data_IF_501035860287
#
_entry.id   IF_501035860287
#
_cell.length_a   1.000
_cell.length_b   1.000
_cell.length_c   1.000
_cell.angle_alpha   90.00
_cell.angle_beta   90.00
_cell.angle_gamma   90.00
#
_symmetry.space_group_name_H-M   'P 1'
#
loop_
_entity.id
_entity.type
_entity.pdbx_description
1 polymer ?
#
# COMPACT_ATOMS: atom_id res chain seq x y z
N UNK A 1 -5.53 -9.59 16.03
CA UNK A 1 -5.59 -11.23 15.44
C UNK A 1 -5.25 -12.07 14.03
N UNK A 2 -6.13 -11.06 13.36
CA UNK A 2 -5.99 -11.84 11.86
C UNK A 2 -4.28 -11.22 11.23
N UNK A 3 -4.42 -9.79 11.66
CA UNK A 3 -3.09 -9.35 10.38
C UNK A 3 -1.65 -10.48 11.12
N UNK A 4 -1.79 -10.67 12.01
CA UNK A 4 -0.19 -11.78 12.41
C UNK A 4 -0.83 -12.82 11.91
N UNK A 5 -1.58 -13.13 11.66
CA UNK A 5 -1.99 -15.26 10.96
C UNK A 5 -1.35 -14.49 9.54
N UNK A 6 -1.96 -13.41 8.97
CA UNK A 6 -1.15 -13.01 7.58
C UNK A 6 0.04 -13.13 7.34
N UNK A 7 0.66 -12.37 8.28
CA UNK A 7 2.15 -12.07 8.60
C UNK A 7 2.86 -13.82 8.48
N UNK A 8 2.42 -14.29 9.12
CA UNK A 8 3.14 -16.36 9.55
C UNK A 8 2.56 -16.57 7.68
N UNK A 9 1.63 -16.57 7.20
CA UNK A 9 1.21 -17.04 6.03
C UNK A 9 1.73 -17.07 4.97
N UNK A 10 2.31 -15.42 4.65
CA UNK A 10 2.10 -14.77 3.78
C UNK A 10 4.24 -14.47 4.11
N UNK A 11 5.10 -15.45 4.51
CA UNK A 11 6.53 -15.17 4.23
C UNK A 11 7.16 -15.66 3.37
N UNK A 12 6.63 -16.08 2.20
CA UNK A 12 7.20 -16.87 1.29
C UNK A 12 6.68 -15.73 -0.04
N UNK A 13 7.18 -16.12 -1.07
CA UNK A 13 6.47 -15.48 -2.63
C UNK A 13 5.43 -16.30 -2.92
N UNK A 14 4.56 -15.42 -3.95
CA UNK A 14 3.05 -15.91 -3.71
C UNK A 14 3.47 -17.20 -4.83
N UNK A 15 2.63 -18.14 -4.43
CA UNK A 15 3.07 -19.17 -5.65
C UNK A 15 2.60 -19.30 -7.08
N UNK A 16 3.21 -19.58 -7.51
CA UNK A 16 2.54 -19.78 -9.52
C UNK A 16 3.18 -21.32 -9.89
N UNK A 17 1.71 -22.02 -10.75
CA UNK A 17 1.66 -23.09 -10.80
C UNK A 17 1.68 -23.24 -12.40
N UNK A 18 2.57 -22.74 -13.53
CA UNK A 18 2.13 -22.83 -14.81
C UNK A 18 1.45 -24.21 -15.22
N UNK A 19 0.16 -23.76 -16.25
CA UNK A 19 -0.87 -24.73 -16.99
C UNK A 19 -2.17 -24.83 -15.78
N UNK A 20 -1.94 -24.61 -14.18
CA UNK A 20 -2.70 -24.58 -13.42
C UNK A 20 -3.87 -23.28 -13.18
N UNK A 21 -2.61 -22.63 -12.82
CA UNK A 21 -3.32 -21.05 -12.58
C UNK A 21 -3.82 -20.24 -13.41
N UNK A 22 -4.47 -19.09 -13.03
CA UNK A 22 -5.01 -18.39 -14.29
C UNK A 22 -3.77 -17.28 -15.08
N UNK A 23 -3.97 -16.69 -15.86
CA UNK A 23 -2.78 -15.76 -16.13
C UNK A 23 -3.11 -14.40 -15.63
N UNK A 24 -4.01 -14.11 -15.18
CA UNK A 24 -4.10 -13.11 -14.81
C UNK A 24 -3.69 -13.16 -13.41
N UNK A 25 -3.67 -14.21 -11.97
CA UNK A 25 -3.29 -14.75 -10.98
C UNK A 25 -1.54 -14.75 -11.02
N UNK A 26 -1.38 -15.18 -12.35
CA UNK A 26 0.52 -15.25 -12.69
C UNK A 26 0.95 -14.13 -12.81
N UNK A 27 0.21 -13.17 -13.50
CA UNK A 27 0.64 -12.09 -13.87
C UNK A 27 1.02 -10.84 -12.75
N UNK A 28 -0.33 -11.07 -12.07
CA UNK A 28 -0.04 -10.56 -10.56
C UNK A 28 0.57 -10.94 -9.69
N UNK A 29 1.11 -11.98 -9.42
CA UNK A 29 1.94 -12.92 -8.79
C UNK A 29 3.11 -12.04 -8.49
N UNK A 30 3.70 -11.99 -10.00
CA UNK A 30 4.69 -12.18 -10.54
C UNK A 30 5.27 -10.21 -10.44
N UNK A 31 4.45 -9.56 -10.85
CA UNK A 31 4.53 -8.29 -10.17
C UNK A 31 4.31 -8.05 -8.80
N UNK A 32 3.57 -8.14 -8.10
CA UNK A 32 3.38 -8.12 -6.41
C UNK A 32 4.77 -8.64 -6.65
N UNK A 33 5.39 -9.83 -6.31
CA UNK A 33 6.35 -10.40 -5.68
C UNK A 33 8.00 -9.87 -6.21
N UNK A 34 7.93 -9.01 -7.27
CA UNK A 34 8.89 -7.91 -7.37
C UNK A 34 9.04 -7.22 -7.24
N UNK A 35 7.94 -6.26 -6.57
CA UNK A 35 8.02 -5.04 -5.73
C UNK A 35 8.23 -5.82 -4.36
N UNK A 36 7.74 -6.57 -3.65
CA UNK A 36 7.70 -6.79 -2.50
C UNK A 36 9.27 -7.39 -2.55
N UNK A 37 9.96 -7.70 -3.18
CA UNK A 37 11.43 -7.84 -2.82
C UNK A 37 12.15 -6.49 -3.01
N UNK A 38 11.87 -5.67 -3.88
CA UNK A 38 12.80 -4.10 -3.91
C UNK A 38 12.37 -3.82 -2.35
N UNK A 39 11.36 -3.75 -2.22
CA UNK A 39 10.62 -3.06 -0.85
C UNK A 39 11.40 -3.63 0.03
N UNK A 40 11.18 -4.55 -0.08
CA UNK A 40 12.11 -5.48 1.85
C UNK A 40 13.58 -5.43 1.44
N UNK A 41 14.10 -5.38 0.00
CA UNK A 41 15.57 -5.14 -0.02
C UNK A 41 15.79 -3.68 0.69
N UNK A 42 15.20 -2.58 -0.34
CA UNK A 42 15.28 -1.63 0.93
C UNK A 42 15.20 -1.50 2.17
N UNK A 43 14.01 -2.11 2.66
CA UNK A 43 14.08 -1.67 4.48
C UNK A 43 15.08 -2.61 4.64
N UNK A 44 15.40 -3.54 4.51
CA UNK A 44 16.64 -4.69 5.41
C UNK A 44 17.93 -4.13 5.12
N UNK A 45 17.73 -3.23 3.68
CA UNK A 45 19.42 -2.19 4.07
C UNK A 45 19.36 -1.33 4.95
N UNK A 46 18.24 -0.32 5.08
CA UNK A 46 18.32 0.66 5.82
C UNK A 46 18.65 0.41 7.38
N UNK A 47 17.98 -0.77 7.96
CA UNK A 47 17.69 -1.70 9.30
C UNK A 47 19.32 -2.22 9.73
N UNK A 48 19.56 -3.30 8.16
CA UNK A 48 21.16 -3.51 7.87
C UNK A 48 21.96 -1.93 8.89
N UNK A 49 22.13 -0.63 8.26
CA UNK A 49 23.15 0.07 8.40
C UNK A 49 22.67 0.58 9.80
N UNK A 50 21.19 0.95 10.43
CA UNK A 50 21.07 0.96 11.68
C UNK A 50 22.01 0.66 12.45
N UNK A 51 21.71 -0.77 12.49
CA UNK A 51 22.31 -2.27 13.51
C UNK A 51 24.06 -1.75 13.26
N UNK A 52 24.63 -1.32 12.37
CA UNK A 52 25.77 -1.59 11.92
C UNK A 52 26.06 -0.05 12.79
N UNK A 53 25.69 1.10 12.11
CA UNK A 53 26.27 2.24 13.18
C UNK A 53 25.75 2.06 14.85
N UNK A 54 25.27 1.19 15.11
CA UNK A 54 25.38 1.26 16.55
C UNK A 54 25.92 0.35 17.20
N UNK A 55 26.64 -0.58 16.60
CA UNK A 55 27.83 -1.62 16.92
C UNK A 55 28.87 -1.25 16.20
N UNK A 56 29.34 0.12 15.61
CA UNK A 56 30.59 0.98 15.68
C UNK A 56 30.59 1.88 16.24
N UNK A 57 29.93 2.25 17.51
CA UNK A 57 29.75 2.81 18.07
C UNK A 57 29.39 4.56 17.81
N UNK A 58 28.58 4.84 16.77
CA UNK A 58 28.09 6.09 16.73
C UNK A 58 26.46 6.00 17.04
N UNK A 59 26.40 6.31 18.23
CA UNK A 59 25.28 6.72 18.95
C UNK A 59 24.53 8.09 19.04
N UNK A 60 24.52 9.00 17.46
CA UNK A 60 23.80 9.68 16.96
C UNK A 60 22.53 8.75 16.35
N UNK A 61 21.35 9.11 17.26
CA UNK A 61 20.23 8.11 17.16
C UNK A 61 19.77 8.84 15.67
N UNK A 62 20.10 9.24 14.76
CA UNK A 62 20.11 9.90 13.95
C UNK A 62 20.81 9.96 12.15
N UNK A 63 20.51 8.55 11.54
CA UNK A 63 21.28 8.55 10.04
C UNK A 63 21.16 9.74 9.39
N UNK A 64 21.76 10.96 9.10
CA UNK A 64 22.16 11.25 8.61
C UNK A 64 22.82 10.99 7.12
N UNK A 65 21.45 10.71 6.13
CA UNK A 65 22.26 10.26 4.89
C UNK A 65 23.25 10.89 4.05
N UNK A 66 24.43 11.10 3.78
CA UNK A 66 25.18 11.63 2.76
C UNK A 66 24.50 12.12 1.74
N UNK A 67 24.63 13.40 1.28
CA UNK A 67 24.05 13.91 -0.17
C UNK A 67 24.28 12.96 -1.03
N UNK A 68 25.97 12.73 -1.12
CA UNK A 68 25.64 12.09 -2.60
C UNK A 68 24.84 10.32 -2.62
N UNK A 69 24.18 10.01 -1.84
CA UNK A 69 23.03 8.80 -2.00
C UNK A 69 21.86 9.32 -2.55
N UNK A 70 21.59 10.45 -2.33
CA UNK A 70 20.29 11.34 -3.29
C UNK A 70 20.96 11.84 -4.30
N UNK A 71 21.78 10.83 -5.08
CA UNK A 71 22.38 11.59 -6.43
C UNK A 71 21.82 10.90 -7.46
N UNK A 72 21.50 11.63 -8.45
CA UNK A 72 21.11 10.96 -9.68
C UNK A 72 22.53 9.37 -10.37
N UNK A 73 21.74 8.47 -10.26
CA UNK A 73 22.45 7.39 -10.08
C UNK A 73 23.47 7.18 -11.17
N UNK A 74 22.79 8.08 -12.50
CA UNK A 74 24.00 8.04 -14.05
C UNK A 74 25.18 9.01 -13.89
N UNK A 75 25.03 9.49 -11.99
CA UNK A 75 26.26 10.33 -12.37
C UNK A 75 27.35 9.53 -11.79
N UNK A 76 27.89 9.07 -11.87
CA UNK A 76 29.77 8.32 -11.75
C UNK A 76 30.10 9.20 -10.02
N UNK A 77 30.44 7.88 -9.37
CA UNK A 77 30.27 7.87 -7.86
C UNK A 77 31.73 8.56 -7.86
N UNK A 78 33.03 8.56 -8.74
CA UNK A 78 34.20 8.98 -9.44
C UNK A 78 34.47 10.62 -9.48
N UNK A 79 33.52 11.15 -9.94
CA UNK A 79 32.68 12.55 -9.73
C UNK A 79 33.07 13.26 -8.51
N UNK A 80 33.82 13.75 -8.08
CA UNK A 80 33.01 14.52 -6.65
C UNK A 80 32.31 15.75 -6.81
N UNK A 81 31.34 15.13 -6.04
CA UNK A 81 30.34 16.30 -5.80
C UNK A 81 30.71 17.66 -5.40
N UNK A 82 29.90 18.99 -6.12
CA UNK A 82 30.59 20.45 -6.04
C UNK A 82 29.74 20.79 -5.26
N UNK A 83 30.25 21.75 -4.20
CA UNK A 83 29.69 22.40 -3.23
C UNK A 83 28.16 23.40 -3.56
N UNK A 84 28.12 23.50 -4.76
CA UNK A 84 26.84 23.60 -4.91
C UNK A 84 25.73 22.53 -5.21
N UNK A 85 26.30 21.63 -5.55
CA UNK A 85 25.78 20.20 -6.02
C UNK A 85 24.97 19.82 -4.62
N UNK A 86 25.98 19.99 -4.03
CA UNK A 86 25.75 19.54 -2.15
C UNK A 86 24.53 20.23 -1.79
N UNK A 87 24.51 21.47 -1.85
CA UNK A 87 23.65 22.80 -1.48
C UNK A 87 22.49 22.53 -1.98
N UNK A 88 22.28 22.20 -2.98
CA UNK A 88 20.82 22.13 -3.94
C UNK A 88 20.32 20.74 -3.44
N UNK A 89 20.97 19.36 -3.06
CA UNK A 89 20.55 18.70 -2.74
C UNK A 89 19.77 18.42 -1.09
N UNK A 90 20.73 19.55 -0.82
CA UNK A 90 20.65 19.17 1.28
C UNK A 90 19.60 19.82 0.96
N UNK A 91 19.18 21.55 0.32
CA UNK A 91 17.86 22.42 0.58
C UNK A 91 16.70 21.37 0.07
N UNK A 92 17.06 20.51 -1.56
CA UNK A 92 15.79 20.00 -1.31
C UNK A 92 15.38 18.37 -0.86
N UNK A 93 16.28 18.50 0.10
CA UNK A 93 15.90 17.20 1.50
C UNK A 93 15.09 17.98 1.98
N UNK A 94 15.77 18.86 2.50
CA UNK A 94 15.40 19.94 4.06
C UNK A 94 14.21 19.85 3.81
N UNK A 95 13.89 20.91 2.67
CA UNK A 95 12.49 21.38 1.99
C UNK A 95 11.60 20.38 2.08
N UNK A 96 12.11 19.59 1.20
CA UNK A 96 10.73 18.26 1.32
C UNK A 96 10.45 17.45 2.66
N UNK A 97 11.17 17.32 3.41
CA UNK A 97 11.27 16.81 4.91
C UNK A 97 10.65 17.77 5.58
N UNK A 98 10.24 19.12 5.59
CA UNK A 98 9.80 20.05 6.41
C UNK A 98 7.99 19.97 5.99
N UNK A 99 7.95 19.75 4.58
CA UNK A 99 6.78 19.75 3.91
C UNK A 99 5.72 18.55 4.35
N UNK A 100 6.94 17.49 4.41
CA UNK A 100 6.28 15.81 4.76
C UNK A 100 6.33 15.80 6.59
N UNK A 101 6.31 16.47 6.95
CA UNK A 101 6.89 16.24 8.88
C UNK A 101 7.56 15.34 8.89
N UNK A 102 8.59 14.86 8.08
CA UNK A 102 9.82 14.13 8.89
C UNK A 102 10.56 14.79 9.49
N UNK A 103 10.73 14.50 10.58
CA UNK A 103 11.76 14.58 11.73
C UNK A 103 13.26 14.17 11.23
N UNK A 104 13.72 12.57 9.92
CA UNK A 104 14.39 12.15 9.89
C UNK A 104 14.68 11.45 8.71
N UNK A 105 15.89 11.69 7.85
CA UNK A 105 15.96 11.07 7.12
C UNK A 105 15.67 9.27 6.56
N UNK A 106 15.97 8.93 7.66
CA UNK A 106 15.50 7.22 7.38
C UNK A 106 14.01 7.55 7.29
N UNK A 107 13.37 7.70 8.14
CA UNK A 107 11.32 8.08 7.86
C UNK A 107 11.17 8.79 6.93
N UNK A 108 12.18 9.81 5.76
CA UNK A 108 11.71 10.07 4.68
C UNK A 108 11.98 9.25 3.65
N UNK A 109 13.01 8.52 3.84
CA UNK A 109 13.16 7.21 2.70
C UNK A 109 12.38 6.26 3.14
N UNK A 110 12.09 5.58 3.97
CA UNK A 110 11.16 4.67 3.92
C UNK A 110 9.63 5.23 4.00
N UNK A 111 9.14 6.30 4.33
CA UNK A 111 7.73 6.49 3.89
C UNK A 111 8.02 7.00 2.84
N UNK A 112 9.15 7.35 1.30
CA UNK A 112 8.70 7.37 0.06
C UNK A 112 8.71 5.92 -0.43
N UNK A 113 9.29 4.76 0.26
CA UNK A 113 9.47 3.60 -0.19
C UNK A 113 7.93 3.25 0.01
N UNK A 114 7.37 2.83 1.11
CA UNK A 114 5.88 2.58 1.18
C UNK A 114 5.06 3.90 0.43
N UNK A 115 5.47 4.39 0.19
CA UNK A 115 4.34 5.35 -1.00
C UNK A 115 4.79 4.45 -2.68
N UNK A 116 5.57 4.33 -3.03
CA UNK A 116 5.85 3.48 -3.96
C UNK A 116 5.11 2.50 -3.70
N UNK A 117 5.24 1.50 -2.99
CA UNK A 117 4.97 0.20 -2.57
C UNK A 117 3.48 0.19 -2.51
N UNK A 118 2.65 1.43 -1.99
CA UNK A 118 1.37 1.19 -1.83
C UNK A 118 0.76 1.79 -2.97
N UNK A 119 1.18 2.65 -4.21
CA UNK A 119 0.88 2.61 -5.23
C UNK A 119 0.88 1.65 -6.26
N UNK A 120 1.95 0.75 -5.80
CA UNK A 120 2.62 -0.15 -6.86
C UNK A 120 1.59 -1.46 -6.69
N UNK A 121 1.23 -1.57 -5.62
CA UNK A 121 0.45 -2.50 -5.48
C UNK A 121 -1.03 -2.38 -5.57
N UNK A 122 -1.29 -1.18 -5.27
CA UNK A 122 -3.10 -0.69 -6.00
C UNK A 122 -2.96 -0.85 -7.71
N UNK A 123 -2.22 -0.33 -8.20
CA UNK A 123 -2.19 -0.46 -9.77
C UNK A 123 -2.06 -2.12 -9.91
N UNK A 124 -1.46 -2.88 -9.19
CA UNK A 124 -1.74 -4.78 -9.53
C UNK A 124 -2.92 -5.01 -9.60
N UNK A 125 -3.51 -4.89 -8.76
CA UNK A 125 -4.79 -4.10 -8.23
C UNK A 125 -5.92 -4.42 -9.10
N UNK A 126 -5.68 -2.90 -10.14
CA UNK A 126 -6.40 -2.58 -10.71
C UNK A 126 -6.19 -3.50 -12.37
N UNK A 127 -5.24 -3.50 -12.30
CA UNK A 127 -4.73 -4.45 -13.46
C UNK A 127 -5.26 -6.10 -13.64
N UNK A 128 -5.49 -6.60 -12.31
CA UNK A 128 -5.98 -7.85 -11.84
C UNK A 128 -7.00 -7.99 -11.92
N UNK A 129 -7.91 -6.94 -11.73
CA UNK A 129 -9.34 -6.85 -11.30
C UNK A 129 -9.72 -6.80 -13.06
N UNK A 130 -9.31 -5.74 -14.07
CA UNK A 130 -9.53 -5.61 -15.31
C UNK A 130 -8.98 -6.96 -16.12
N UNK A 131 -8.14 -7.42 -15.57
CA UNK A 131 -7.97 -8.89 -16.12
C UNK A 131 -9.03 -10.12 -15.74
N UNK A 132 -9.46 -9.98 -14.25
CA UNK A 132 -10.27 -11.16 -13.90
C UNK A 132 -12.02 -10.40 -15.22
N UNK A 133 -12.18 -9.04 -15.15
CA UNK A 133 -13.34 -8.89 -15.67
C UNK A 133 -13.57 -9.65 -17.45
N UNK A 134 -12.09 -9.52 -17.94
CA UNK A 134 -12.21 -10.19 -19.46
C UNK A 134 -11.95 -11.27 -19.70
N UNK A 135 -11.27 -12.19 -18.25
CA UNK A 135 -10.34 -13.48 -18.33
C UNK A 135 -11.74 -14.57 -18.06
N UNK A 136 -12.84 -14.34 -17.00
CA UNK A 136 -13.38 -15.12 -16.44
C UNK A 136 -15.12 -14.74 -16.43
N UNK A 137 -15.06 -13.20 -16.67
CA UNK A 137 -16.92 -12.81 -16.37
C UNK A 137 -17.10 -12.21 -18.32
N UNK A 138 -16.04 -11.95 -18.76
CA UNK A 138 -16.26 -12.20 -20.67
C UNK A 138 -16.38 -10.82 -21.56
N UNK A 139 -15.99 -10.06 -20.37
CA UNK A 139 -15.84 -8.40 -20.79
C UNK A 139 -14.71 -8.38 -21.88
N UNK A 140 -15.41 -7.13 -23.07
CA UNK A 140 -14.15 -6.71 -23.65
C UNK A 140 -12.94 -5.83 -22.95
N UNK A 141 -11.75 -6.36 -23.46
CA UNK A 141 -10.31 -5.37 -22.53
C UNK A 141 -10.78 -3.59 -22.64
N UNK A 142 -11.75 -3.37 -23.74
CA UNK A 142 -11.93 -1.85 -23.77
C UNK A 142 -13.17 -1.83 -22.61
N UNK A 143 -14.14 -2.52 -22.82
CA UNK A 143 -15.31 -2.38 -21.52
C UNK A 143 -14.88 -2.44 -20.05
N UNK A 144 -13.82 -3.31 -19.63
CA UNK A 144 -13.32 -4.01 -18.75
C UNK A 144 -12.36 -2.56 -18.32
N UNK A 145 -11.60 -1.98 -18.90
CA UNK A 145 -10.95 -0.78 -18.82
C UNK A 145 -11.84 0.19 -18.07
N UNK A 146 -12.73 0.48 -18.94
CA UNK A 146 -13.77 1.71 -18.97
C UNK A 146 -14.11 1.88 -17.84
N UNK A 147 -14.74 0.42 -17.06
CA UNK A 147 -15.47 0.02 -16.15
C UNK A 147 -14.32 0.18 -15.04
N UNK A 148 -12.99 0.03 -14.87
CA UNK A 148 -12.49 0.47 -13.86
C UNK A 148 -12.08 1.60 -12.88
N UNK A 149 -11.82 2.40 -14.75
CA UNK A 149 -11.52 3.78 -14.49
C UNK A 149 -12.90 4.75 -14.20
N UNK A 150 -13.85 4.60 -14.62
CA UNK A 150 -15.47 5.22 -14.25
C UNK A 150 -15.90 4.77 -12.77
N UNK A 151 -15.95 3.59 -12.61
CA UNK A 151 -16.74 3.10 -10.80
C UNK A 151 -15.63 3.05 -10.07
N UNK A 152 -14.52 3.11 -10.56
CA UNK A 152 -13.24 2.78 -9.33
C UNK A 152 -13.60 1.68 -8.59
N UNK A 153 -12.01 0.79 -8.03
CA UNK A 153 -11.66 0.07 -7.74
C UNK A 153 -12.58 -0.71 -7.20
N UNK A 154 -13.16 -0.19 -6.11
CA UNK A 154 -14.08 -0.72 -4.88
C UNK A 154 -15.22 -1.48 -5.16
N UNK A 155 -16.20 -1.30 -6.36
CA UNK A 155 -17.36 -1.16 -6.97
C UNK A 155 -17.05 -2.31 -8.23
N UNK A 156 -15.79 -2.16 -8.93
CA UNK A 156 -15.43 -2.74 -9.56
C UNK A 156 -14.85 -4.19 -9.57
N UNK A 157 -14.57 -4.32 -8.41
CA UNK A 157 -13.20 -5.38 -7.12
C UNK A 157 -14.79 -6.12 -6.72
N UNK A 158 -15.73 -5.48 -5.98
CA UNK A 158 -16.55 -6.44 -5.64
C UNK A 158 -17.60 -7.00 -6.91
N UNK A 159 -17.99 -6.23 -7.85
CA UNK A 159 -18.94 -6.89 -9.15
C UNK A 159 -17.81 -8.34 -9.73
N UNK A 160 -16.29 -7.87 -9.70
CA UNK A 160 -15.54 -8.89 -10.45
C UNK A 160 -15.79 -9.90 -9.34
N UNK A 161 -15.29 -10.00 -8.64
CA UNK A 161 -15.49 -11.08 -6.99
C UNK A 161 -17.25 -12.07 -7.42
N UNK A 162 -18.10 -11.31 -7.33
CA UNK A 162 -19.61 -11.51 -7.42
C UNK A 162 -19.89 -12.51 -8.45
N UNK A 163 -19.49 -11.76 -9.73
CA UNK A 163 -19.71 -12.65 -10.96
C UNK A 163 -19.00 -14.22 -11.49
N UNK A 164 -17.62 -13.73 -10.82
CA UNK A 164 -17.10 -15.13 -10.59
C UNK A 164 -17.82 -16.27 -9.85
N UNK A 165 -17.32 -16.01 -8.68
CA UNK A 165 -18.29 -16.91 -7.33
C UNK A 165 -18.97 -15.62 -5.82
N UNK A 166 -20.13 -15.69 -5.62
CA UNK A 166 -20.11 -15.16 -4.64
C UNK A 166 -19.45 -15.68 -3.28
N UNK A 167 -19.58 -16.75 -3.12
CA UNK A 167 -18.62 -17.55 -2.14
C UNK A 167 -16.91 -16.72 -1.84
N UNK A 168 -16.52 -16.07 -2.36
CA UNK A 168 -14.95 -15.38 -2.93
C UNK A 168 -15.50 -14.26 -1.72
N UNK A 169 -16.15 -13.63 -1.93
CA UNK A 169 -16.84 -12.23 -0.90
C UNK A 169 -17.17 -12.92 0.13
N UNK A 170 -17.74 -13.89 0.41
CA UNK A 170 -17.96 -14.77 1.91
C UNK A 170 -17.06 -15.03 2.36
N UNK A 171 -16.17 -15.73 1.70
CA UNK A 171 -14.71 -16.28 2.06
C UNK A 171 -14.00 -15.23 2.92
N UNK A 172 -13.89 -13.83 2.35
CA UNK A 172 -12.90 -12.73 2.60
C UNK A 172 -13.60 -12.09 3.94
N UNK A 173 -14.98 -12.05 4.14
CA UNK A 173 -15.43 -11.34 4.43
C UNK A 173 -15.18 -12.19 6.00
N UNK A 174 -15.64 -13.63 6.18
CA UNK A 174 -15.12 -14.07 7.12
C UNK A 174 -13.86 -14.74 7.70
N UNK A 175 -13.13 -13.90 6.79
CA UNK A 175 -11.47 -13.80 7.04
C UNK A 175 -11.28 -12.52 7.91
N UNK A 176 -11.87 -11.47 7.60
CA UNK A 176 -12.18 -10.32 8.41
C UNK A 176 -12.76 -9.37 7.54
N UNK A 177 -13.33 -9.20 8.28
CA UNK A 177 -15.36 -8.57 7.98
C UNK A 177 -14.93 -6.97 7.46
N UNK A 178 -13.62 -6.62 8.10
CA UNK A 178 -13.58 -5.09 7.40
C UNK A 178 -12.53 -4.65 6.18
N UNK A 179 -12.38 -6.24 5.66
CA UNK A 179 -11.01 -5.52 4.44
C UNK A 179 -11.22 -5.37 3.29
N UNK A 180 -12.21 -5.35 2.88
CA UNK A 180 -13.13 -5.01 1.69
C UNK A 180 -13.36 -3.13 2.12
N UNK A 181 -13.78 -2.71 2.78
CA UNK A 181 -13.82 -1.67 3.16
C UNK A 181 -12.57 -0.75 3.99
N UNK A 182 -11.65 -1.72 4.48
CA UNK A 182 -10.42 -1.15 4.16
C UNK A 182 -9.73 -0.61 2.63
N UNK A 183 -9.96 -1.74 1.70
CA UNK A 183 -9.72 -1.25 0.44
C UNK A 183 -10.28 -0.09 0.17
N UNK A 184 -11.38 -0.03 0.21
CA UNK A 184 -12.18 1.48 -0.05
C UNK A 184 -11.48 2.46 0.84
N UNK A 185 -11.00 2.40 1.98
CA UNK A 185 -10.46 3.11 2.77
C UNK A 185 -8.87 3.63 1.87
N UNK A 186 -7.81 2.68 1.41
CA UNK A 186 -7.06 2.60 1.11
C UNK A 186 -7.18 3.71 -0.47
N UNK A 187 -8.12 2.70 -1.24
CA UNK A 187 -8.33 4.04 -2.39
C UNK A 187 -8.33 5.38 -2.23
N UNK A 188 -9.17 5.56 -1.61
CA UNK A 188 -9.50 7.31 -1.32
C UNK A 188 -7.75 7.69 -0.48
N UNK A 189 -7.18 7.13 -0.01
CA UNK A 189 -5.78 7.54 0.44
C UNK A 189 -4.96 7.36 -0.27
N UNK A 190 -5.21 6.69 -1.59
CA UNK A 190 -4.21 6.97 -2.99
C UNK A 190 -4.20 8.21 -3.45
N UNK A 191 -6.11 8.16 -3.57
CA UNK A 191 -6.14 9.57 -4.77
C UNK A 191 -5.83 11.01 -3.86
N UNK A 192 -5.68 10.99 -2.37
CA UNK A 192 -4.90 11.70 -2.11
C UNK A 192 -3.30 11.77 -2.34
N UNK A 193 -2.91 10.65 -1.65
CA UNK A 193 -1.36 9.78 -2.51
C UNK A 193 -0.91 10.86 -3.67
N UNK A 194 -1.51 10.69 -4.60
CA UNK A 194 -1.25 11.18 -6.05
C UNK A 194 -1.90 12.14 -6.46
N UNK A 195 -2.91 12.77 -5.93
CA UNK A 195 -3.35 14.42 -6.32
C UNK A 195 -2.80 15.45 -4.81
N UNK A 196 -2.60 15.08 -4.33
CA UNK A 196 -2.38 15.91 -3.27
C UNK A 196 -1.07 15.93 -2.30
N UNK A 197 -0.34 15.13 -2.43
CA UNK A 197 1.17 14.55 -2.13
C UNK A 197 0.65 13.57 -0.83
N UNK A 198 -0.80 13.72 -0.38
CA UNK A 198 -0.79 12.75 0.59
C UNK A 198 -1.60 13.50 1.53
N UNK A 199 -1.86 14.78 1.83
CA UNK A 199 -2.54 15.62 2.54
C UNK A 199 -3.67 15.79 2.62
N UNK A 200 -4.12 15.60 3.92
CA UNK A 200 -5.69 15.33 4.15
C UNK A 200 -6.85 16.41 3.60
N UNK A 201 -7.60 16.63 3.17
CA UNK A 201 -8.35 18.05 2.73
C UNK A 201 -9.13 17.65 4.17
N UNK A 202 -10.26 18.51 4.25
CA UNK A 202 -11.64 18.64 5.07
C UNK A 202 -12.61 17.54 4.01
N UNK A 203 -12.43 18.10 2.81
CA UNK A 203 -13.39 17.07 1.98
C UNK A 203 -13.14 15.20 1.90
N UNK A 204 -11.96 15.06 2.12
CA UNK A 204 -11.43 13.59 2.46
C UNK A 204 -12.02 13.63 3.66
N UNK A 205 -11.56 14.16 4.60
CA UNK A 205 -12.20 13.84 5.92
C UNK A 205 -12.91 13.85 6.23
N UNK A 206 -14.43 14.65 5.75
CA UNK A 206 -15.42 14.14 5.74
C UNK A 206 -16.06 12.93 5.11
N UNK A 207 -15.36 12.37 3.56
CA UNK A 207 -15.60 11.57 3.63
C UNK A 207 -15.23 10.67 3.93
N UNK A 208 -13.84 10.04 4.66
CA UNK A 208 -13.45 9.25 5.53
C UNK A 208 -14.95 9.19 6.98
N UNK A 209 -15.35 10.09 7.62
CA UNK A 209 -16.21 10.11 8.53
C UNK A 209 -17.24 9.56 8.23
N UNK A 210 -18.03 9.93 6.89
CA UNK A 210 -19.56 9.36 6.06
C UNK A 210 -18.98 7.70 5.80
N UNK A 211 -17.79 7.29 5.48
CA UNK A 211 -17.30 6.35 5.10
C UNK A 211 -17.23 4.87 6.29
N UNK A 212 -17.44 5.93 7.26
CA UNK A 212 -17.30 5.23 8.75
C UNK A 212 -16.28 4.34 9.03
N UNK A 213 -14.73 4.90 8.10
CA UNK A 213 -13.20 4.51 8.23
C UNK A 213 -12.70 5.22 9.63
N UNK A 214 -13.01 6.39 10.09
CA UNK A 214 -13.06 6.90 11.01
C UNK A 214 -13.43 6.72 12.62
N UNK A 215 -12.70 7.07 13.48
CA UNK A 215 -13.44 7.27 14.67
C UNK A 215 -12.88 7.89 15.98
N UNK A 216 -13.08 9.29 16.79
CA UNK A 216 -12.68 9.49 17.60
C UNK A 216 -12.30 9.29 18.90
N UNK A 217 -11.48 9.59 19.27
CA UNK A 217 -10.87 9.44 20.51
C UNK A 217 -11.85 10.21 21.78
N UNK A 218 -11.99 10.00 23.23
CA UNK A 218 -13.10 11.05 23.86
C UNK A 218 -11.97 11.44 24.46
N UNK A 219 -12.18 12.72 25.32
CA UNK A 219 -11.50 13.16 26.14
C UNK A 219 -11.98 12.78 28.00
N UNK A 220 -10.90 12.59 28.29
CA UNK A 220 -10.95 11.67 29.97
C UNK A 220 -11.89 12.42 30.43
N UNK A 221 -11.83 13.53 30.43
CA UNK A 221 -12.43 14.76 31.51
C UNK A 221 -14.21 14.95 31.53
N UNK A 222 -14.04 15.19 30.27
CA UNK A 222 -15.91 15.48 29.67
C UNK A 222 -16.50 14.47 29.07
N UNK A 223 -15.50 13.44 28.24
CA UNK A 223 -16.20 12.10 27.47
C UNK A 223 -16.81 12.66 26.47
N UNK A 224 -16.52 13.82 25.57
CA UNK A 224 -16.82 14.61 24.60
C UNK A 224 -15.59 13.82 23.52
N UNK A 225 -16.47 14.15 22.32
CA UNK A 225 -15.21 13.32 20.76
C UNK A 225 -14.27 14.48 21.42
N UNK A 226 -12.37 13.71 20.46
CA UNK A 226 -12.22 15.19 20.49
C UNK A 226 -11.78 15.43 19.08
N UNK A 227 -12.10 16.01 18.46
CA UNK A 227 -12.72 16.53 17.11
C UNK A 227 -10.84 16.80 16.25
N UNK A 228 -9.61 17.13 16.61
CA UNK A 228 -8.35 17.90 16.82
C UNK A 228 -7.92 16.86 15.57
N UNK A 229 -8.37 15.54 16.02
CA UNK A 229 -7.83 14.60 15.03
C UNK A 229 -9.16 12.89 14.88
N UNK A 230 -8.90 11.97 14.25
CA UNK A 230 -9.44 10.96 14.55
C UNK A 230 -8.57 9.58 14.34
N UNK A 231 -9.01 8.72 14.97
CA UNK A 231 -8.08 7.29 14.41
C UNK A 231 -8.83 6.52 13.08
N UNK A 232 -8.04 5.62 12.53
CA UNK A 232 -8.63 4.50 11.35
C UNK A 232 -9.27 3.56 12.44
N UNK A 233 -10.89 3.27 11.97
CA UNK A 233 -12.13 2.40 12.68
C UNK A 233 -11.35 1.14 12.21
N UNK A 234 -10.27 0.81 12.03
CA UNK A 234 -9.67 -0.70 12.02
C UNK A 234 -9.01 -1.59 12.74
N UNK A 235 -9.33 -2.48 13.18
CA UNK A 235 -8.20 -3.22 14.80
C UNK A 235 -7.39 -3.45 14.29
N UNK A 236 -6.83 -3.67 12.86
CA UNK A 236 -5.64 -4.11 12.66
C UNK A 236 -4.94 -3.02 11.62
N UNK A 237 -5.51 -1.52 11.79
CA UNK A 237 -4.45 -0.32 11.43
C UNK A 237 -4.84 0.65 12.00
N UNK A 238 -3.89 1.06 12.86
CA UNK A 238 -4.05 2.46 13.98
C UNK A 238 -3.08 3.61 13.18
N UNK A 239 -3.54 4.10 12.84
CA UNK A 239 -3.23 5.58 12.14
C UNK A 239 -4.13 6.75 12.45
N UNK A 240 -3.46 8.03 12.76
CA UNK A 240 -4.05 9.14 13.39
C UNK A 240 -4.48 9.95 11.72
N UNK A 241 -5.48 10.28 11.79
CA UNK A 241 -5.70 11.41 10.57
C UNK A 241 -5.75 13.00 11.10
N UNK A 242 -5.61 13.92 10.29
CA UNK A 242 -5.98 15.12 10.40
C UNK A 242 -5.99 16.09 9.33
N UNK A 243 -6.60 17.03 9.69
CA UNK A 243 -6.92 17.70 8.49
C UNK A 243 -5.84 18.77 8.33
N UNK A 244 -4.97 19.08 6.71
CA UNK A 244 -3.99 19.66 6.36
C UNK A 244 -2.31 18.57 6.89
N UNK A 245 -2.91 17.74 7.69
CA UNK A 245 -1.53 16.73 7.43
C UNK A 245 -1.54 15.82 6.75
N UNK A 246 0.27 14.92 6.09
CA UNK A 246 0.22 14.13 5.31
C UNK A 246 -0.63 12.80 6.27
N UNK A 247 -0.80 11.58 5.02
CA UNK A 247 -1.15 10.72 5.65
C UNK A 247 -0.08 9.75 6.02
N UNK A 248 0.75 8.93 6.71
CA UNK A 248 1.57 8.08 7.09
C UNK A 248 0.97 6.36 6.86
N UNK A 249 1.90 6.78 5.48
CA UNK A 249 1.44 4.94 4.87
C UNK A 249 2.16 4.00 5.38
N UNK A 250 3.17 3.85 6.45
CA UNK A 250 3.63 2.69 7.04
C UNK A 250 2.59 2.12 7.97
N UNK A 251 1.64 2.36 8.48
CA UNK A 251 0.52 1.39 8.84
C UNK A 251 -0.34 1.08 8.08
N UNK A 252 -0.60 1.49 6.91
CA UNK A 252 -1.31 1.09 5.94
C UNK A 252 -0.85 0.60 5.07
N UNK A 253 0.37 0.38 4.61
CA UNK A 253 0.39 -0.35 3.58
C UNK A 253 1.16 -1.78 4.01
N UNK A 254 1.28 -1.95 4.70
CA UNK A 254 1.08 -3.37 5.57
C UNK A 254 0.08 -4.24 5.97
N UNK A 255 -0.61 -3.87 6.27
CA UNK A 255 -2.46 -4.59 6.17
C UNK A 255 -3.14 -4.52 4.72
N UNK A 256 -2.25 -3.57 4.32
CA UNK A 256 -2.65 -3.19 2.25
C UNK A 256 -2.61 -4.68 1.35
N UNK A 257 -1.17 -4.63 1.46
CA UNK A 257 -0.57 -5.87 0.83
C UNK A 257 -0.94 -7.00 1.08
N UNK A 258 -1.48 -7.16 2.63
CA UNK A 258 -1.01 -8.81 2.57
C UNK A 258 -2.74 -8.84 2.70
N UNK A 259 -3.85 -7.85 2.86
CA UNK A 259 -5.45 -8.30 2.46
C UNK A 259 -5.42 -8.26 0.76
N UNK A 260 -4.84 -7.69 -0.08
CA UNK A 260 -4.63 -7.95 -1.28
C UNK A 260 -4.01 -9.09 -2.24
N UNK A 261 -3.29 -9.58 -1.66
CA UNK A 261 -2.25 -11.11 -1.53
C UNK A 261 -3.38 -12.40 -0.72
N UNK A 262 -3.97 -12.05 0.10
CA UNK A 262 -4.80 -13.08 0.11
C UNK A 262 -5.90 -12.91 -0.57
N UNK A 263 -6.86 -12.13 -0.88
CA UNK A 263 -7.73 -11.79 -1.82
C UNK A 263 -7.44 -12.60 -3.42
N UNK A 264 -6.05 -12.15 -3.93
CA UNK A 264 -5.75 -12.59 -5.13
C UNK A 264 -5.76 -14.09 -4.71
N UNK A 265 -5.23 -15.12 -3.80
CA UNK A 265 -5.30 -16.15 -3.51
C UNK A 265 -6.03 -16.94 -3.33
N UNK A 266 -7.50 -16.33 -2.56
CA UNK A 266 -8.46 -17.06 -2.54
C UNK A 266 -9.53 -16.83 -3.78
N UNK A 267 -9.56 -15.94 -4.50
CA UNK A 267 -9.92 -15.78 -5.82
C UNK A 267 -9.19 -16.90 -6.80
N UNK A 268 -7.91 -17.05 -6.68
CA UNK A 268 -7.63 -17.74 -7.69
C UNK A 268 -8.19 -18.94 -7.48
N UNK A 269 -7.79 -19.99 -6.01
CA UNK A 269 -8.18 -21.22 -6.21
C UNK A 269 -10.36 -21.47 -6.00
N UNK A 270 -11.05 -20.08 -6.36
CA UNK A 270 -12.03 -20.24 -7.03
C UNK A 270 -12.09 -20.36 -8.66
N UNK A 271 -11.48 -19.34 -8.97
CA UNK A 271 -10.69 -19.07 -10.63
C UNK A 271 -10.43 -20.61 -11.14
N UNK A 272 -9.71 -21.26 -10.50
CA UNK A 272 -9.33 -22.87 -10.82
C UNK A 272 -10.36 -23.94 -10.91
N UNK A 273 -11.55 -23.49 -9.55
CA UNK A 273 -12.25 -24.78 -9.42
C UNK A 273 -13.82 -24.33 -10.45
N UNK A 274 -13.55 -23.42 -11.07
CA UNK A 274 -14.71 -23.27 -12.08
C UNK A 274 -13.82 -23.52 -13.39
N UNK A 275 -12.49 -23.92 -13.59
CA UNK A 275 -12.31 -24.18 -14.82
C UNK A 275 -12.23 -25.53 -14.93
N UNK A 276 -11.72 -26.31 -13.95
CA UNK A 276 -11.56 -27.64 -13.67
C UNK A 276 -13.42 -28.07 -14.07
N UNK A 277 -14.19 -27.66 -13.38
CA UNK A 277 -15.53 -27.79 -13.66
C UNK A 277 -15.58 -27.37 -15.03
N UNK A 278 -15.48 -26.44 -15.85
CA UNK A 278 -15.77 -26.18 -17.49
C UNK A 278 -15.55 -27.59 -18.28
N UNK A 279 -14.19 -27.81 -17.76
CA UNK A 279 -13.29 -28.94 -18.47
C UNK A 279 -13.72 -30.61 -18.13
N UNK A 280 -14.85 -30.75 -17.18
CA UNK A 280 -15.08 -31.56 -17.01
C UNK A 280 -16.51 -32.23 -17.70
#
# INVERSE_FOLDING_TARGET
MTLHILESMNTGKLPTRPGIDSESYALFAEQFNSTLLAAHFFENLMHGEDRRLETTGYEAFQITIPERYFRHPGLTDAAPMSKEETREIRQAVDETKARLNFSKDMSFVAGQLYKLEFISVFSYLEAYVDSLLTEFVGMSKLEAFRMVRDKGLPEVLRLALDEIDPRILQCFALFEEDALKFIDFCHIVRNQHVHRLGITTARAYKNYEEGGFLCHDHFADSGEPDTSFARTNFHFCDTIIQIDKPINLAAICKPFRLFVRELATITEHFCQSRRASAAA
#
